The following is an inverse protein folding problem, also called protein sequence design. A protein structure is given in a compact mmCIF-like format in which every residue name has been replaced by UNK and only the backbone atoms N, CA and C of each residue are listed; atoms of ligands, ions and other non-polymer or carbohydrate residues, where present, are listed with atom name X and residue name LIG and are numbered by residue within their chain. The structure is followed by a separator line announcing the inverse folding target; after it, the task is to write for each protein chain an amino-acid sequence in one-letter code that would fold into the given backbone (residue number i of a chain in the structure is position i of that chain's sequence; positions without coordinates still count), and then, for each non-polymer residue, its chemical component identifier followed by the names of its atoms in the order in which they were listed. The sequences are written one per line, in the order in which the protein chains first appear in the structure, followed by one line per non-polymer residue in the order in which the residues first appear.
data_IF_645854459375
#
_entry.id   IF_645854459375
#
_cell.length_a   1.000
_cell.length_b   1.000
_cell.length_c   1.000
_cell.angle_alpha   90.00
_cell.angle_beta   90.00
_cell.angle_gamma   90.00
#
_symmetry.space_group_name_H-M   'P 1'
#
loop_
_entity.id
_entity.type
_entity.pdbx_description
1 polymer ?
#
# COMPACT_ATOMS: atom_id res chain seq x y z
N UNK A 1 5.15 2.68 -31.46
CA UNK A 1 4.79 2.62 -29.74
C UNK A 1 4.78 1.29 -29.10
N UNK A 2 5.77 0.50 -28.05
CA UNK A 2 5.37 -0.47 -27.33
C UNK A 2 4.20 -0.36 -26.70
N UNK A 3 3.36 -1.57 -26.58
CA UNK A 3 2.26 -1.44 -25.25
C UNK A 3 3.31 -1.91 -24.46
N UNK A 4 3.12 -1.43 -22.91
CA UNK A 4 3.41 -1.45 -21.89
C UNK A 4 2.35 -2.74 -21.24
N UNK A 5 3.02 -3.97 -21.81
CA UNK A 5 2.34 -4.77 -20.58
C UNK A 5 1.68 -4.70 -19.44
N UNK A 6 0.47 -4.94 -18.78
CA UNK A 6 0.43 -4.14 -17.47
C UNK A 6 -0.04 -6.31 -16.93
N UNK A 7 0.48 -6.42 -15.79
CA UNK A 7 -0.15 -7.61 -15.23
C UNK A 7 -1.33 -7.41 -14.37
N UNK A 8 -2.50 -7.10 -13.98
CA UNK A 8 -3.77 -7.46 -13.20
C UNK A 8 -3.21 -7.25 -11.61
N UNK A 9 -3.22 -7.05 -10.63
CA UNK A 9 -3.19 -6.90 -9.48
C UNK A 9 -1.43 -6.69 -9.26
N UNK A 10 -0.42 -6.82 -10.39
CA UNK A 10 1.15 -6.56 -9.59
C UNK A 10 1.43 -5.34 -8.89
N UNK A 11 0.68 -4.11 -8.72
CA UNK A 11 0.79 -3.10 -8.28
C UNK A 11 0.55 -3.53 -6.93
N UNK A 12 -0.68 -3.91 -6.80
CA UNK A 12 -1.14 -4.51 -5.09
C UNK A 12 -0.28 -5.28 -4.42
N UNK A 13 0.59 -6.41 -4.92
CA UNK A 13 1.19 -7.58 -4.98
C UNK A 13 2.28 -6.48 -4.59
N UNK A 14 2.93 -6.13 -5.54
CA UNK A 14 4.51 -5.22 -4.81
C UNK A 14 4.36 -3.99 -4.40
N UNK A 15 3.06 -3.54 -3.24
CA UNK A 15 2.88 -3.24 -2.28
C UNK A 15 2.58 -4.15 -0.71
N UNK A 16 2.16 -4.82 -1.06
CA UNK A 16 2.13 -5.88 0.15
C UNK A 16 3.70 -6.53 0.47
N UNK A 17 4.42 -6.88 -0.89
CA UNK A 17 6.24 -6.93 -0.33
C UNK A 17 6.73 -5.76 0.34
N UNK A 18 6.32 -4.80 0.26
CA UNK A 18 7.13 -3.55 0.78
C UNK A 18 6.70 -3.27 1.89
N UNK A 19 5.11 -3.56 2.41
CA UNK A 19 4.56 -3.15 3.68
C UNK A 19 4.75 -4.55 4.41
N UNK A 20 4.88 -5.67 3.57
CA UNK A 20 5.70 -6.85 5.11
C UNK A 20 7.42 -6.67 5.39
N UNK A 21 7.88 -6.29 4.34
CA UNK A 21 9.19 -6.02 4.72
C UNK A 21 9.50 -5.02 5.61
N UNK A 22 8.39 -3.42 6.16
CA UNK A 22 8.35 -2.86 6.77
C UNK A 22 8.13 -3.15 8.12
N UNK A 23 6.90 -3.78 8.56
CA UNK A 23 6.74 -4.46 9.46
C UNK A 23 7.50 -5.88 10.19
N UNK A 24 8.24 -6.77 9.13
CA UNK A 24 9.25 -7.34 9.83
C UNK A 24 10.55 -6.64 10.13
N UNK A 25 11.05 -5.42 9.75
CA UNK A 25 11.76 -4.42 10.23
C UNK A 25 11.43 -3.82 11.57
N UNK A 26 12.01 -3.95 12.36
CA UNK A 26 12.64 -3.39 13.83
C UNK A 26 11.81 -1.61 13.85
N UNK A 27 11.82 -0.97 12.77
CA UNK A 27 11.32 0.31 12.75
C UNK A 27 10.33 0.93 13.21
N UNK A 28 10.64 1.49 14.07
CA UNK A 28 8.64 2.21 14.77
C UNK A 28 9.00 3.26 14.07
N UNK A 29 7.21 3.82 13.73
CA UNK A 29 6.83 4.98 12.68
C UNK A 29 5.76 4.55 12.01
N UNK A 30 5.73 5.46 11.09
CA UNK A 30 4.40 5.59 9.89
C UNK A 30 4.69 5.79 8.66
N UNK A 31 4.47 4.44 7.84
CA UNK A 31 4.82 4.20 6.58
C UNK A 31 3.99 5.68 5.92
N UNK A 32 4.64 6.71 5.08
CA UNK A 32 4.03 7.82 4.46
C UNK A 32 4.82 7.25 2.78
N UNK A 33 3.73 7.78 1.75
CA UNK A 33 3.54 7.94 0.69
C UNK A 33 3.25 9.57 0.19
N UNK A 34 3.94 10.05 -0.51
CA UNK A 34 3.87 11.12 -1.37
C UNK A 34 3.46 10.88 -3.16
N UNK A 35 1.82 11.10 -3.13
CA UNK A 35 0.66 10.29 -4.13
C UNK A 35 0.95 11.74 -5.26
N UNK A 36 0.65 11.45 -6.41
CA UNK A 36 0.16 12.28 -7.38
C UNK A 36 -1.18 11.99 -7.39
N UNK A 37 -2.06 12.79 -7.52
CA UNK A 37 -3.60 13.02 -7.44
C UNK A 37 -4.25 11.47 -8.04
N UNK A 38 -3.85 11.31 -9.16
CA UNK A 38 -4.34 10.16 -10.17
C UNK A 38 -3.94 8.88 -9.54
N UNK A 39 -3.32 8.71 -8.11
CA UNK A 39 -2.80 7.46 -7.98
C UNK A 39 -3.19 7.59 -6.32
N UNK A 40 -3.62 8.49 -5.76
CA UNK A 40 -4.63 8.46 -4.47
C UNK A 40 -5.42 7.74 -4.09
N UNK A 41 -6.31 7.36 -5.18
CA UNK A 41 -7.31 6.43 -4.76
C UNK A 41 -6.64 5.11 -4.58
N UNK A 42 -5.78 4.40 -5.73
CA UNK A 42 -5.17 2.80 -5.50
C UNK A 42 -4.59 3.10 -4.19
N UNK A 43 -4.48 3.89 -3.25
CA UNK A 43 -3.51 4.04 -1.60
C UNK A 43 -3.97 4.24 -1.27
N UNK A 44 -5.50 5.05 -1.37
CA UNK A 44 -6.39 4.81 -0.39
C UNK A 44 -7.41 3.83 -0.21
N UNK A 45 -7.16 2.64 -1.23
CA UNK A 45 -8.19 1.29 -1.75
C UNK A 45 -7.05 0.71 -0.83
N UNK A 46 -5.57 0.23 -0.28
CA UNK A 46 -4.89 -0.46 0.19
C UNK A 46 -5.00 0.01 1.54
N UNK A 47 -5.63 1.17 2.54
CA UNK A 47 -5.80 1.75 3.74
C UNK A 47 -5.15 2.87 3.82
N UNK A 48 -4.11 3.26 2.94
CA UNK A 48 -3.86 4.62 3.27
C UNK A 48 -4.74 5.85 3.93
N UNK A 49 -4.42 6.73 4.89
CA UNK A 49 -5.01 8.11 4.57
C UNK A 49 -4.27 9.31 4.27
N UNK A 50 -5.30 10.42 3.95
CA UNK A 50 -4.84 11.44 3.63
C UNK A 50 -4.24 12.13 5.29
N UNK A 51 -3.19 13.02 5.06
CA UNK A 51 -2.71 13.17 5.86
C UNK A 51 -2.95 15.07 6.01
N UNK A 52 -3.60 15.31 6.77
CA UNK A 52 -4.47 16.92 6.88
C UNK A 52 -3.09 18.17 6.87
N UNK A 53 -2.45 17.90 7.01
CA UNK A 53 -1.09 19.07 7.19
C UNK A 53 -0.51 19.16 5.64
N UNK A 54 -0.60 17.99 5.28
CA UNK A 54 0.00 17.67 3.71
C UNK A 54 -0.49 17.14 2.63
N UNK A 55 -1.16 17.65 2.02
CA UNK A 55 -1.95 17.41 1.18
C UNK A 55 -1.88 16.41 -0.03
N UNK A 56 -0.57 16.17 0.02
CA UNK A 56 -0.01 14.67 -0.98
C UNK A 56 0.52 13.79 -0.55
N UNK A 57 0.58 13.76 1.14
CA UNK A 57 1.03 12.96 1.90
C UNK A 57 0.05 11.99 2.34
N UNK A 58 0.37 10.33 2.15
CA UNK A 58 -0.67 9.35 2.59
C UNK A 58 0.16 8.92 3.70
N UNK A 59 -0.37 8.66 4.70
CA UNK A 59 -0.22 7.47 5.96
C UNK A 59 -0.63 6.44 6.31
N UNK A 60 0.25 5.38 6.74
CA UNK A 60 -0.41 4.08 6.17
C UNK A 60 0.01 3.76 8.17
N UNK A 61 -0.87 3.35 9.33
CA UNK A 61 -0.59 2.90 10.20
C UNK A 61 -0.39 1.39 10.21
N UNK A 62 -0.21 1.31 11.43
CA UNK A 62 0.24 -0.55 11.49
C UNK A 62 -0.68 -1.43 11.69
N UNK A 63 -1.66 -0.93 11.73
CA UNK A 63 -3.17 -1.60 11.94
C UNK A 63 -3.60 -1.86 10.75
N UNK A 64 -3.27 -0.76 9.82
CA UNK A 64 -4.11 -0.50 8.69
C UNK A 64 -3.13 -1.00 7.39
N UNK A 65 -1.63 -1.25 7.82
CA UNK A 65 -0.43 -2.50 7.17
C UNK A 65 -1.23 -3.52 7.76
N UNK A 66 -1.28 -4.12 8.27
CA UNK A 66 -1.46 -5.37 9.17
C UNK A 66 -2.41 -6.17 8.33
N UNK A 67 -3.85 -5.18 8.33
CA UNK A 67 -5.06 -5.68 7.84
C UNK A 67 -4.95 -5.74 6.28
N UNK A 68 -4.42 -4.73 5.86
CA UNK A 68 -3.98 -4.89 3.86
C UNK A 68 -3.57 -6.37 3.36
N UNK A 69 -2.23 -6.63 4.32
CA UNK A 69 -1.54 -8.26 4.53
C UNK A 69 -2.33 -9.18 4.98
N UNK A 70 -3.28 -8.77 5.41
CA UNK A 70 -4.38 -10.12 5.93
C UNK A 70 -5.36 -10.54 4.89
N UNK A 71 -5.81 -9.19 4.20
CA UNK A 71 -6.98 -9.34 2.92
C UNK A 71 -6.33 -9.76 1.64
N UNK A 72 -4.41 -9.52 1.49
CA UNK A 72 -4.21 -9.99 0.53
C UNK A 72 -3.93 -11.48 0.46
N UNK A 73 -3.23 -12.24 1.67
CA UNK A 73 -3.50 -13.77 2.11
C UNK A 73 -4.61 -14.34 1.82
N UNK A 74 -6.36 -13.74 1.91
CA UNK A 74 -6.87 -14.01 1.98
C UNK A 74 -7.80 -14.42 0.10
N UNK A 75 -6.99 -12.82 -0.77
CA UNK A 75 -6.94 -13.05 -1.87
C UNK A 75 -6.06 -13.86 -2.93
N UNK A 76 -4.94 -14.51 -2.24
CA UNK A 76 -4.22 -15.52 -2.63
C UNK A 76 -4.74 -17.06 -2.65
N UNK A 77 -5.99 -17.30 -1.64
CA UNK A 77 -6.52 -18.55 -1.03
C UNK A 77 -5.36 -19.41 -0.23
N UNK A 78 -4.84 -18.60 0.54
CA UNK A 78 -3.52 -18.72 1.63
C UNK A 78 -3.97 -19.11 2.67
N UNK A 79 -4.39 -20.09 3.58
CA UNK A 79 -4.99 -19.75 5.08
C UNK A 79 -4.71 -21.52 5.22
#
# INVERSE_FOLDING_TARGET
MSVIEKIKGAARWLMSEIVQEIIDTEIEGLTKVLSIDRAKEFYLDIGFQENPDYPRELILTKEAALAFLEDQLHRRGER
#
